data_IF_057201302907
#
_entry.id   IF_057201302907
#
_cell.length_a   1.000
_cell.length_b   1.000
_cell.length_c   1.000
_cell.angle_alpha   90.00
_cell.angle_beta   90.00
_cell.angle_gamma   90.00
#
_symmetry.space_group_name_H-M   'P 1'
#
loop_
_entity.id
_entity.type
_entity.pdbx_description
1 polymer ?
#
# COMPACT_ATOMS: atom_id res chain seq x y z
N UNK A 1 -6.94 28.40 16.66
CA UNK A 1 -6.64 27.84 15.61
C UNK A 1 -7.86 27.13 15.80
N UNK A 2 -8.69 26.91 14.80
CA UNK A 2 -9.63 25.69 14.76
C UNK A 2 -9.45 24.55 14.29
N UNK A 3 -9.42 23.83 14.93
CA UNK A 3 -9.02 22.35 14.46
C UNK A 3 -10.14 21.65 13.28
N UNK A 4 -9.13 20.94 12.36
CA UNK A 4 -10.05 20.47 11.07
C UNK A 4 -10.53 19.35 11.61
N UNK A 5 -11.99 18.63 10.78
CA UNK A 5 -12.53 17.68 11.32
C UNK A 5 -12.20 16.47 10.06
N UNK A 6 -11.52 15.48 11.21
CA UNK A 6 -10.74 14.38 10.48
C UNK A 6 -12.10 13.44 10.52
N UNK A 7 -13.25 13.61 10.72
CA UNK A 7 -14.54 12.28 10.73
C UNK A 7 -15.37 11.68 11.62
N UNK A 8 -16.54 11.21 11.72
CA UNK A 8 -16.26 10.80 12.84
C UNK A 8 -16.36 8.99 12.98
N UNK A 9 -16.46 8.59 14.44
CA UNK A 9 -15.49 7.10 14.51
C UNK A 9 -16.45 6.78 15.33
N UNK A 10 -15.94 5.65 15.04
CA UNK A 10 -17.29 4.12 16.15
C UNK A 10 -16.28 2.85 16.00
N UNK A 11 -16.60 1.98 17.00
CA UNK A 11 -16.25 0.69 16.97
C UNK A 11 -14.72 0.97 16.71
N UNK A 12 -14.12 0.14 15.64
CA UNK A 12 -12.58 -0.50 16.12
C UNK A 12 -11.64 0.61 14.93
N UNK A 13 -12.86 1.40 14.53
CA UNK A 13 -11.93 2.70 14.08
C UNK A 13 -10.68 3.42 14.64
N UNK A 14 -9.30 3.55 13.53
CA UNK A 14 -8.27 4.38 13.74
C UNK A 14 -8.07 5.51 13.82
N UNK A 15 -7.40 5.99 14.04
CA UNK A 15 -6.20 7.48 13.37
C UNK A 15 -5.33 7.05 12.80
N UNK A 16 -4.87 7.68 11.42
CA UNK A 16 -3.45 7.45 11.09
C UNK A 16 -3.01 9.10 11.48
N UNK A 17 -1.34 9.03 11.85
CA UNK A 17 -0.87 10.05 12.70
C UNK A 17 0.27 9.98 11.27
N UNK A 18 0.74 10.89 10.17
CA UNK A 18 1.77 10.69 9.70
C UNK A 18 3.06 11.69 10.52
N UNK A 19 3.71 11.83 10.40
CA UNK A 19 5.00 12.57 11.31
C UNK A 19 6.17 12.85 10.37
N UNK A 20 6.50 13.96 11.01
CA UNK A 20 7.51 15.02 10.07
C UNK A 20 8.79 14.44 9.39
N UNK A 21 9.17 13.12 10.63
CA UNK A 21 10.38 12.25 10.22
C UNK A 21 10.30 10.87 9.51
N UNK A 22 9.23 11.11 9.11
CA UNK A 22 8.70 9.82 8.44
C UNK A 22 8.27 8.72 9.02
N UNK A 23 8.19 8.76 10.22
CA UNK A 23 6.87 7.97 11.10
C UNK A 23 5.43 8.07 10.69
N UNK A 24 5.11 6.80 10.85
CA UNK A 24 4.01 6.72 10.98
C UNK A 24 3.48 5.83 12.56
N UNK A 25 2.00 6.72 12.79
CA UNK A 25 1.35 6.35 14.06
C UNK A 25 0.01 5.69 14.00
N UNK A 26 -0.48 4.34 14.22
CA UNK A 26 -2.48 4.53 14.42
C UNK A 26 -2.40 4.55 16.16
N UNK A 27 -3.80 5.38 16.68
CA UNK A 27 -3.99 5.62 17.99
C UNK A 27 -5.70 5.38 17.95
N UNK A 28 -6.27 5.12 18.74
CA UNK A 28 -7.75 5.20 19.13
C UNK A 28 -7.97 6.81 19.19
N UNK A 29 -9.26 6.90 19.14
CA UNK A 29 -10.31 8.16 18.76
C UNK A 29 -10.58 8.74 20.65
N UNK A 30 -9.88 8.65 21.44
CA UNK A 30 -9.92 8.61 22.86
C UNK A 30 -9.65 10.40 23.23
N UNK A 31 -10.24 10.92 23.50
CA UNK A 31 -10.14 12.31 23.84
C UNK A 31 -8.57 12.50 24.62
N UNK A 32 -8.43 11.47 25.06
CA UNK A 32 -6.81 11.57 26.20
C UNK A 32 -5.98 12.03 25.09
N UNK A 33 -6.10 11.22 23.61
CA UNK A 33 -4.86 11.04 23.01
C UNK A 33 -3.95 12.46 23.07
N UNK A 34 -2.80 12.34 22.97
CA UNK A 34 -1.67 13.99 23.16
C UNK A 34 -0.99 13.94 21.72
N UNK A 35 -1.43 15.02 20.92
CA UNK A 35 -0.80 15.16 19.72
C UNK A 35 -0.08 16.53 19.70
N UNK A 36 1.30 15.93 19.87
CA UNK A 36 2.52 16.95 18.88
C UNK A 36 2.48 17.72 17.69
N UNK A 37 1.50 18.68 17.13
CA UNK A 37 0.66 19.34 16.50
C UNK A 37 2.14 19.69 15.18
N UNK A 38 3.49 20.21 16.38
CA UNK A 38 4.58 20.56 15.18
C UNK A 38 5.40 19.41 14.96
N UNK A 39 5.01 17.98 15.23
CA UNK A 39 5.48 16.74 14.82
C UNK A 39 4.87 16.50 13.37
N UNK A 40 3.66 16.43 13.42
CA UNK A 40 2.79 16.09 12.74
C UNK A 40 2.74 16.66 11.67
N UNK A 41 2.83 15.57 9.87
CA UNK A 41 2.63 16.13 8.70
C UNK A 41 1.31 15.94 8.79
N UNK A 42 0.62 15.11 8.64
CA UNK A 42 -1.37 14.49 8.25
C UNK A 42 -1.58 13.51 9.78
N UNK A 43 -2.75 14.03 9.89
CA UNK A 43 -3.95 13.17 11.02
C UNK A 43 -4.86 13.24 9.98
N UNK A 44 -5.55 12.01 9.87
CA UNK A 44 -6.73 11.42 9.13
C UNK A 44 -7.46 10.12 10.29
N UNK A 45 -8.63 9.96 9.69
CA UNK A 45 -9.15 8.76 9.92
C UNK A 45 -9.04 7.59 9.24
N UNK A 46 -8.23 6.37 9.77
CA UNK A 46 -7.59 5.42 8.99
C UNK A 46 -8.75 4.58 8.01
N UNK A 47 -9.29 4.51 6.74
CA UNK A 47 -10.04 4.06 6.05
C UNK A 47 -8.92 2.46 5.45
N UNK A 48 -9.92 1.38 4.90
CA UNK A 48 -8.99 0.17 5.16
C UNK A 48 -9.03 0.51 3.03
N UNK A 49 -9.06 1.40 2.05
CA UNK A 49 -8.76 1.89 1.29
C UNK A 49 -7.84 2.71 1.11
N UNK A 50 -7.66 3.49 2.36
CA UNK A 50 -6.88 4.76 2.46
C UNK A 50 -5.16 4.55 1.69
N UNK A 51 -4.83 5.42 0.47
CA UNK A 51 -3.87 5.53 -0.23
C UNK A 51 -3.27 6.33 0.20
N UNK A 52 -1.85 6.42 1.27
CA UNK A 52 -0.77 7.64 1.20
C UNK A 52 0.47 7.38 0.21
N UNK A 53 0.70 8.34 -0.20
CA UNK A 53 1.39 9.01 -1.48
C UNK A 53 2.72 9.48 -0.84
N UNK A 54 3.76 9.34 -0.70
CA UNK A 54 4.64 9.86 -0.05
C UNK A 54 5.97 10.18 -1.12
N UNK A 55 6.96 11.30 -1.23
CA UNK A 55 8.35 11.54 -1.17
C UNK A 55 9.62 11.52 0.17
N UNK A 56 10.14 10.84 -0.32
CA UNK A 56 11.16 11.00 0.88
C UNK A 56 12.88 11.02 0.09
N UNK A 57 13.44 10.86 1.52
CA UNK A 57 14.96 11.34 0.52
C UNK A 57 15.99 10.47 1.21
N UNK A 58 16.46 9.40 0.66
CA UNK A 58 18.08 8.29 1.28
C UNK A 58 18.82 9.21 2.00
N UNK A 59 19.22 9.15 3.35
CA UNK A 59 20.35 10.11 3.74
C UNK A 59 21.50 9.71 3.32
N UNK A 60 21.78 8.99 2.63
CA UNK A 60 23.52 8.03 2.10
C UNK A 60 23.59 8.55 0.14
N UNK A 61 22.48 8.20 -0.22
CA UNK A 61 22.51 8.70 -1.37
C UNK A 61 22.17 9.90 -2.14
N UNK A 62 20.92 10.55 -1.64
CA UNK A 62 20.77 11.78 -1.21
C UNK A 62 19.69 11.80 -2.55
N UNK A 63 18.85 10.60 -2.97
CA UNK A 63 18.21 10.25 -3.79
C UNK A 63 16.95 10.29 -3.52
N UNK A 64 16.08 10.83 -4.64
CA UNK A 64 14.38 11.02 -4.10
C UNK A 64 13.49 10.17 -4.63
N UNK A 65 12.90 9.80 -3.30
CA UNK A 65 12.17 7.79 -3.69
C UNK A 65 10.55 8.81 -3.70
N UNK A 66 9.94 8.23 -4.49
CA UNK A 66 8.45 8.02 -4.23
C UNK A 66 7.58 6.69 -3.87
N UNK A 67 6.39 6.42 -3.33
CA UNK A 67 6.30 5.37 -2.90
C UNK A 67 4.82 5.64 -2.30
N UNK A 68 3.75 4.82 -2.91
CA UNK A 68 2.03 4.52 -2.49
C UNK A 68 2.01 3.62 -1.87
N UNK A 69 1.33 3.76 -0.88
CA UNK A 69 1.04 2.01 -0.05
C UNK A 69 -0.33 2.44 0.70
N UNK A 70 -0.97 1.30 1.36
CA UNK A 70 -1.67 1.40 2.47
C UNK A 70 -1.22 0.74 3.61
N UNK A 71 -2.00 1.23 5.23
CA UNK A 71 -1.05 0.52 6.01
C UNK A 71 -2.27 -0.70 6.42
N UNK A 72 -1.36 -1.39 6.69
CA UNK A 72 -2.08 -3.06 6.66
C UNK A 72 -1.70 -3.50 8.34
N UNK A 73 -0.85 -2.73 9.06
CA UNK A 73 -1.40 -2.93 10.18
C UNK A 73 -2.42 -2.76 11.38
N UNK A 74 -2.58 -3.37 12.23
CA UNK A 74 -3.89 -3.24 13.29
C UNK A 74 -3.17 -2.20 14.33
N UNK A 75 -2.04 -2.53 15.02
CA UNK A 75 -1.35 -2.19 15.97
C UNK A 75 -1.61 -1.07 16.54
N UNK A 76 -2.22 -0.91 17.40
CA UNK A 76 -1.95 0.85 18.40
C UNK A 76 -0.91 1.09 18.78
N UNK A 77 -0.66 2.64 19.28
CA UNK A 77 0.49 2.84 19.91
C UNK A 77 1.99 2.89 19.89
N UNK A 78 1.84 2.19 18.52
CA UNK A 78 3.22 1.74 17.88
C UNK A 78 3.74 2.86 17.10
N UNK A 79 5.42 3.50 17.27
CA UNK A 79 5.37 3.84 15.92
C UNK A 79 5.98 3.33 14.71
N UNK A 80 6.25 3.41 13.72
CA UNK A 80 6.69 2.46 12.90
C UNK A 80 7.24 3.57 11.24
N UNK A 81 8.45 3.31 11.33
CA UNK A 81 9.76 3.91 10.09
C UNK A 81 9.02 4.12 8.18
N UNK A 82 8.75 4.50 7.87
CA UNK A 82 8.39 4.49 6.52
C UNK A 82 9.59 4.43 5.77
N UNK A 83 10.26 5.22 6.17
CA UNK A 83 12.04 5.80 5.53
C UNK A 83 13.21 5.25 5.48
N UNK A 84 14.10 5.64 5.35
CA UNK A 84 15.62 5.19 6.12
C UNK A 84 15.92 5.91 7.35
N UNK A 85 16.32 4.21 8.47
CA UNK A 85 16.99 5.08 9.32
C UNK A 85 18.10 6.01 8.99
N UNK A 86 18.79 6.32 7.74
CA UNK A 86 19.97 6.44 7.42
C UNK A 86 20.27 7.80 7.54
N UNK A 87 21.07 8.46 8.42
CA UNK A 87 21.60 9.76 8.80
C UNK A 87 21.58 10.81 7.61
N UNK A 88 20.60 11.77 7.79
CA UNK A 88 20.08 12.69 6.91
C UNK A 88 18.52 12.13 6.11
N UNK A 89 18.44 10.42 5.67
CA UNK A 89 16.90 10.30 5.73
C UNK A 89 16.20 11.29 6.19
N UNK A 90 14.90 12.09 4.97
CA UNK A 90 13.71 12.73 5.44
C UNK A 90 12.32 12.69 4.88
N UNK A 91 11.50 12.16 5.44
CA UNK A 91 10.29 13.17 4.72
C UNK A 91 10.39 14.37 3.76
N UNK A 92 9.89 14.14 2.18
CA UNK A 92 9.90 15.70 1.67
C UNK A 92 8.37 15.89 1.59
N UNK A 93 7.50 14.93 1.42
CA UNK A 93 6.19 15.68 1.10
C UNK A 93 5.06 14.14 1.43
N UNK A 94 4.41 14.13 1.69
CA UNK A 94 3.09 13.23 1.72
C UNK A 94 1.58 13.42 1.34
N UNK A 95 0.92 12.81 0.56
CA UNK A 95 -0.78 13.18 0.55
C UNK A 95 -1.61 12.01 0.92
N UNK A 96 -2.63 12.22 1.35
CA UNK A 96 -3.95 11.02 1.31
C UNK A 96 -4.60 11.14 0.21
N UNK A 97 -4.97 12.02 -0.85
CA UNK A 97 -5.73 12.48 -1.84
C UNK A 97 -5.58 10.77 -2.36
N UNK A 98 -6.70 10.24 -2.84
CA UNK A 98 -6.96 9.39 -3.80
C UNK A 98 -6.08 9.26 -5.06
N UNK A 99 -5.69 10.86 -5.86
CA UNK A 99 -5.21 10.61 -7.16
C UNK A 99 -4.67 12.06 -7.05
N UNK A 100 -3.31 12.25 -5.92
CA UNK A 100 -2.01 13.11 -6.35
C UNK A 100 -1.65 13.28 -7.19
N UNK A 101 -0.90 14.62 -7.57
CA UNK A 101 0.02 14.79 -8.45
C UNK A 101 1.32 15.35 -7.26
N UNK A 102 2.43 14.82 -8.45
CA UNK A 102 3.26 15.10 -7.85
C UNK A 102 4.29 16.22 -8.34
N UNK A 103 4.19 17.22 -8.15
CA UNK A 103 4.83 18.77 -8.84
C UNK A 103 6.90 18.66 -8.20
N UNK A 104 7.65 18.35 -9.13
CA UNK A 104 8.65 18.21 -8.48
C UNK A 104 9.26 19.44 -9.93
N UNK A 105 10.61 19.96 -8.55
CA UNK A 105 11.81 20.94 -9.47
C UNK A 105 12.92 20.12 -9.64
N UNK A 106 13.41 20.50 -10.69
CA UNK A 106 14.60 19.37 -11.06
C UNK A 106 15.21 20.36 -11.75
N UNK A 107 17.38 20.05 -11.78
CA UNK A 107 17.97 20.60 -12.35
C UNK A 107 18.71 19.42 -13.12
N UNK A 108 18.84 19.28 -14.33
CA UNK A 108 18.92 18.32 -15.54
C UNK A 108 20.91 19.10 -15.56
N UNK A 109 21.58 17.83 -15.96
CA UNK A 109 22.98 18.13 -16.45
C UNK A 109 23.42 18.93 -15.78
N UNK A 110 25.37 19.39 -16.21
CA UNK A 110 25.67 19.89 -15.96
C UNK A 110 25.65 21.97 -16.15
N UNK A 111 24.69 21.97 -17.67
CA UNK A 111 23.87 23.29 -17.81
C UNK A 111 23.23 23.80 -16.56
N UNK A 112 22.63 23.11 -15.38
CA UNK A 112 21.88 23.87 -14.55
C UNK A 112 20.66 23.73 -15.18
N UNK A 113 20.12 23.55 -16.07
CA UNK A 113 18.72 23.96 -16.61
C UNK A 113 17.84 23.47 -15.47
N UNK A 114 16.84 24.10 -15.24
CA UNK A 114 15.62 23.78 -14.21
C UNK A 114 14.34 23.62 -15.12
N UNK A 115 13.92 22.87 -14.51
CA UNK A 115 12.72 22.21 -15.20
C UNK A 115 11.83 21.96 -13.83
N UNK A 116 9.99 22.59 -13.94
CA UNK A 116 9.62 21.65 -13.55
C UNK A 116 8.30 20.78 -14.03
N UNK A 117 8.10 19.24 -13.58
CA UNK A 117 7.38 18.68 -13.88
C UNK A 117 5.83 18.77 -12.82
N UNK A 118 5.09 18.03 -13.59
CA UNK A 118 4.00 17.68 -12.88
C UNK A 118 3.39 16.55 -13.09
N UNK A 119 2.86 15.09 -12.50
CA UNK A 119 2.59 13.92 -12.72
C UNK A 119 1.77 13.50 -12.06
N UNK A 120 1.20 12.22 -12.04
CA UNK A 120 0.46 12.14 -11.40
C UNK A 120 1.22 10.75 -10.49
N UNK A 121 0.83 10.61 -9.25
CA UNK A 121 1.36 9.56 -8.55
C UNK A 121 1.56 8.26 -9.04
N UNK A 122 0.32 7.87 -9.87
CA UNK A 122 -0.04 6.90 -9.81
C UNK A 122 0.58 6.16 -10.96
N UNK A 123 1.08 7.17 -12.19
CA UNK A 123 1.70 6.90 -13.04
C UNK A 123 3.25 6.76 -13.05
N UNK A 124 3.39 7.51 -11.36
CA UNK A 124 4.93 6.55 -11.49
C UNK A 124 5.45 5.43 -10.93
N UNK A 125 4.42 5.13 -9.86
CA UNK A 125 4.25 4.43 -9.20
C UNK A 125 2.86 3.21 -8.68
N UNK A 126 2.74 1.94 -8.85
CA UNK A 126 1.90 1.38 -8.37
C UNK A 126 2.09 1.01 -7.22
N UNK A 127 0.70 0.44 -6.33
CA UNK A 127 0.69 0.32 -4.63
C UNK A 127 2.23 -0.63 -4.76
N UNK A 128 2.91 -0.38 -3.74
CA UNK A 128 3.73 -1.27 -2.74
C UNK A 128 3.59 -1.23 -0.89
N UNK A 129 3.98 -2.40 -0.57
CA UNK A 129 3.84 -2.39 0.96
C UNK A 129 4.38 -1.68 1.77
N UNK A 130 3.71 -1.04 2.68
CA UNK A 130 4.73 -0.06 3.62
C UNK A 130 5.60 0.09 3.66
N UNK A 131 6.39 -1.23 3.56
CA UNK A 131 7.98 -1.41 4.31
C UNK A 131 8.61 -1.06 2.85
N UNK A 132 8.32 -0.63 1.82
CA UNK A 132 9.17 -0.70 0.72
C UNK A 132 10.06 0.55 0.60
N UNK A 133 11.22 0.33 0.02
CA UNK A 133 11.49 2.10 -0.81
C UNK A 133 11.02 2.90 -1.60
N UNK A 134 10.20 2.18 -2.72
CA UNK A 134 9.93 2.67 -3.54
C UNK A 134 10.49 2.86 -4.51
N UNK A 135 10.01 3.62 -5.97
CA UNK A 135 10.81 4.35 -7.10
C UNK A 135 11.20 5.43 -6.92
N UNK A 136 12.62 5.46 -7.58
CA UNK A 136 13.43 6.52 -8.02
C UNK A 136 12.40 7.34 -8.43
N UNK A 137 12.32 8.77 -7.70
CA UNK A 137 11.54 9.70 -8.42
C UNK A 137 12.11 10.38 -9.96
N UNK A 138 13.58 10.42 -9.83
CA UNK A 138 14.17 11.15 -11.01
C UNK A 138 15.55 10.81 -10.81
N UNK A 139 15.98 10.54 -12.06
CA UNK A 139 17.52 10.72 -12.17
C UNK A 139 18.14 11.72 -12.08
N UNK A 140 17.45 13.28 -12.13
CA UNK A 140 18.39 14.65 -12.52
C UNK A 140 18.10 14.77 -10.68
N UNK A 141 18.87 16.24 -10.19
CA UNK A 141 18.91 16.32 -8.94
C UNK A 141 16.90 17.18 -8.66
N UNK A 142 16.88 16.74 -7.46
CA UNK A 142 15.55 17.15 -6.94
C UNK A 142 15.76 18.04 -6.10
N UNK A 143 15.06 19.34 -6.60
CA UNK A 143 15.41 20.42 -5.92
C UNK A 143 14.19 20.94 -4.38
N UNK A 144 13.22 20.71 -5.52
CA UNK A 144 11.75 20.26 -4.08
C UNK A 144 10.29 19.43 -5.09
N UNK A 145 10.07 18.83 -4.15
CA UNK A 145 8.55 17.96 -4.28
C UNK A 145 8.00 18.14 -3.78
N UNK A 146 6.81 18.36 -4.30
CA UNK A 146 5.44 18.38 -3.34
C UNK A 146 4.04 18.21 -4.07
N UNK A 147 2.96 17.55 -3.25
CA UNK A 147 2.10 17.22 -3.88
C UNK A 147 0.53 18.30 -4.13
N UNK A 148 0.37 18.10 -5.39
CA UNK A 148 -1.23 19.04 -5.38
C UNK A 148 -2.07 17.99 -5.44
N UNK A 149 -3.25 18.06 -4.84
CA UNK A 149 -4.62 17.79 -4.85
C UNK A 149 -5.10 18.43 -5.84
N UNK A 150 -5.90 17.61 -6.93
CA UNK A 150 -6.36 18.09 -8.05
C UNK A 150 -7.80 17.81 -7.93
N UNK A 151 -9.06 18.95 -7.63
CA UNK A 151 -10.43 18.66 -7.39
C UNK A 151 -10.51 17.56 -7.98
N UNK A 152 -11.05 17.02 -7.14
CA UNK A 152 -12.18 15.76 -7.36
C UNK A 152 -13.51 16.28 -7.91
N UNK A 153 -13.53 16.06 -9.14
CA UNK A 153 -14.85 15.74 -10.17
C UNK A 153 -15.69 15.08 -9.07
N UNK A 154 -17.00 15.52 -8.34
CA UNK A 154 -17.91 14.87 -7.55
C UNK A 154 -19.19 14.18 -8.54
N UNK A 155 -18.75 12.66 -8.78
CA UNK A 155 -19.78 12.25 -9.81
C UNK A 155 -20.82 12.08 -8.79
N UNK A 156 -22.17 13.42 -8.59
CA UNK A 156 -23.06 12.26 -8.51
C UNK A 156 -23.64 11.31 -8.56
N UNK A 157 -24.07 10.15 -7.82
CA UNK A 157 -24.53 9.28 -8.15
C UNK A 157 -25.75 9.48 -8.90
N UNK A 158 -26.09 9.08 -9.96
CA UNK A 158 -27.11 9.26 -11.00
C UNK A 158 -27.96 8.18 -10.15
N UNK A 159 -29.49 8.55 -9.65
CA UNK A 159 -30.11 7.38 -9.20
C UNK A 159 -30.30 6.33 -9.91
N UNK A 160 -30.33 5.33 -9.75
CA UNK A 160 -30.62 3.91 -10.86
C UNK A 160 -32.17 3.60 -10.63
N UNK A 161 -32.85 4.31 -11.72
CA UNK A 161 -34.38 3.79 -11.51
C UNK A 161 -34.05 2.96 -12.70
N UNK A 162 -34.68 1.33 -11.79
CA UNK A 162 -35.21 0.33 -12.45
C UNK A 162 -36.25 -0.58 -11.79
N UNK A 163 -37.25 -0.02 -11.64
CA UNK A 163 -38.49 -0.68 -10.94
C UNK A 163 -38.43 -2.02 -11.57
N UNK A 164 -38.04 -3.18 -11.42
CA UNK A 164 -39.09 -4.54 -12.37
C UNK A 164 -40.23 -5.42 -11.51
N UNK A 165 -41.34 -4.73 -11.55
CA UNK A 165 -42.37 -5.87 -11.14
C UNK A 165 -42.28 -6.95 -10.71
N UNK A 166 -42.94 -7.96 -9.88
CA UNK A 166 -43.33 -9.31 -9.72
C UNK A 166 -44.47 -9.68 -10.76
N UNK A 167 -44.26 -10.68 -10.99
CA UNK A 167 -45.47 -11.14 -10.35
C UNK A 167 -45.35 -12.92 -9.62
N UNK A 168 -45.36 -12.88 -8.56
CA UNK A 168 -45.47 -14.72 -8.57
C UNK A 168 -46.85 -15.20 -8.31
N UNK A 169 -47.05 -16.24 -9.02
CA UNK A 169 -47.96 -17.47 -8.80
C UNK A 169 -47.93 -18.52 -9.77
N UNK A 170 -47.33 -19.75 -8.82
CA UNK A 170 -47.94 -21.27 -9.47
C UNK A 170 -48.70 -21.85 -8.74
N UNK A 171 -49.41 -23.10 -9.38
CA UNK A 171 -48.56 -24.11 -10.23
C UNK A 171 -49.86 -25.06 -10.68
N UNK A 172 -49.04 -25.88 -11.80
CA UNK A 172 -49.51 -27.38 -12.18
C UNK A 172 -50.87 -27.94 -13.08
N UNK A 173 -51.19 -28.61 -13.71
CA UNK A 173 -50.44 -29.81 -14.27
C UNK A 173 -49.82 -30.56 -15.19
N UNK A 174 -48.93 -31.34 -15.71
CA UNK A 174 -48.80 -32.44 -16.03
C UNK A 174 -49.29 -32.89 -17.54
N UNK A 175 -48.30 -33.00 -18.25
CA UNK A 175 -48.21 -34.15 -18.94
C UNK A 175 -46.81 -34.79 -19.20
N UNK A 176 -46.77 -36.41 -19.44
CA UNK A 176 -45.62 -36.93 -19.29
C UNK A 176 -44.93 -37.16 -21.19
N UNK A 177 -43.53 -37.81 -20.64
CA UNK A 177 -43.36 -38.85 -22.32
C UNK A 177 -41.98 -38.71 -21.58
N UNK A 178 -41.79 -40.07 -21.12
CA UNK A 178 -40.53 -40.66 -21.49
C UNK A 178 -38.85 -40.18 -21.38
N UNK A 179 -38.17 -41.43 -20.43
CA UNK A 179 -36.48 -41.22 -20.20
C UNK A 179 -36.22 -42.19 -21.59
N UNK A 180 -34.80 -42.24 -22.15
CA UNK A 180 -33.61 -43.58 -22.45
C UNK A 180 -32.46 -43.43 -21.68
N UNK A 181 -32.31 -44.19 -21.38
CA UNK A 181 -31.24 -44.76 -20.43
C UNK A 181 -29.94 -44.69 -20.72
N UNK A 182 -28.87 -43.83 -20.30
CA UNK A 182 -27.33 -44.26 -20.91
C UNK A 182 -26.36 -44.49 -20.01
N UNK A 183 -26.31 -45.75 -19.98
CA UNK A 183 -24.57 -46.69 -19.49
C UNK A 183 -24.00 -45.73 -19.01
N UNK A 184 -23.34 -46.01 -17.97
CA UNK A 184 -22.22 -45.67 -17.13
C UNK A 184 -20.90 -46.33 -17.65
N UNK A 185 -20.03 -45.79 -18.12
CA UNK A 185 -18.59 -45.92 -18.11
C UNK A 185 -17.64 -45.09 -17.21
N UNK A 186 -17.34 -45.67 -16.01
CA UNK A 186 -15.88 -46.22 -15.66
C UNK A 186 -14.88 -46.38 -16.23
N UNK A 187 -13.89 -45.79 -16.11
CA UNK A 187 -12.42 -46.38 -16.68
C UNK A 187 -11.47 -44.73 -16.64
N UNK A 188 -9.91 -44.74 -15.99
CA UNK A 188 -9.90 -45.53 -15.25
C UNK A 188 -8.43 -44.31 -14.71
N UNK A 189 -7.45 -44.70 -13.95
CA UNK A 189 -6.43 -43.80 -12.89
C UNK A 189 -5.76 -43.62 -13.94
N UNK A 190 -4.43 -42.94 -13.48
CA UNK A 190 -3.22 -42.80 -14.24
C UNK A 190 -2.35 -42.87 -12.55
N UNK A 191 -1.67 -43.75 -12.61
CA UNK A 191 -0.67 -44.40 -11.71
C UNK A 191 0.59 -43.19 -11.80
N UNK A 192 1.17 -43.12 -10.18
CA UNK A 192 2.21 -42.41 -9.90
C UNK A 192 3.48 -43.00 -10.80
N UNK A 193 4.46 -41.88 -11.34
CA UNK A 193 5.93 -43.11 -11.07
C UNK A 193 6.53 -41.77 -10.18
N UNK A 194 7.81 -42.24 -9.48
CA UNK A 194 8.61 -41.80 -8.28
C UNK A 194 9.75 -41.00 -9.21
N UNK A 195 9.94 -39.32 -8.82
CA UNK A 195 10.80 -38.85 -8.97
C UNK A 195 12.38 -39.43 -7.76
N UNK A 196 13.38 -39.76 -8.40
CA UNK A 196 14.81 -40.06 -7.67
C UNK A 196 15.30 -39.46 -7.55
N UNK A 197 15.79 -38.91 -6.04
CA UNK A 197 16.65 -38.20 -5.88
C UNK A 197 17.92 -37.95 -6.21
N UNK A 198 18.87 -36.77 -6.48
CA UNK A 198 19.58 -36.58 -6.81
C UNK A 198 21.26 -37.29 -5.77
N UNK A 199 22.30 -38.13 -6.43
CA UNK A 199 23.04 -38.62 -5.20
C UNK A 199 23.75 -37.56 -4.38
N UNK A 200 24.54 -37.86 -3.05
CA UNK A 200 25.57 -37.28 -2.51
C UNK A 200 26.64 -37.89 -2.32
N UNK A 201 27.91 -36.96 -2.91
CA UNK A 201 28.89 -37.70 -3.05
C UNK A 201 30.27 -36.38 -2.24
N UNK A 202 30.91 -36.89 -1.48
CA UNK A 202 31.88 -36.09 -0.64
C UNK A 202 31.74 -35.63 1.08
N UNK A 203 32.32 -36.51 1.52
CA UNK A 203 32.06 -36.38 3.02
C UNK A 203 33.75 -35.71 3.03
N UNK A 204 33.13 -34.85 4.15
CA UNK A 204 34.48 -34.07 4.81
C UNK A 204 34.56 -34.61 6.46
N UNK A 205 35.31 -34.61 7.23
CA UNK A 205 35.47 -35.06 8.37
C UNK A 205 34.86 -33.67 9.85
N UNK A 206 34.13 -33.61 10.44
CA UNK A 206 33.83 -33.07 11.70
C UNK A 206 34.85 -33.50 12.79
N UNK A 207 35.86 -32.62 12.81
CA UNK A 207 36.81 -32.52 14.22
C UNK A 207 36.28 -31.45 14.95
N UNK A 208 35.92 -31.89 16.35
CA UNK A 208 35.03 -31.41 17.54
C UNK A 208 36.44 -30.48 18.00
N UNK A 209 35.72 -29.29 18.33
CA UNK A 209 36.46 -28.49 19.22
C UNK A 209 37.94 -27.14 19.09
N UNK A 210 36.96 -26.42 18.48
CA UNK A 210 38.32 -25.02 18.67
C UNK A 210 37.16 -23.63 19.39
N UNK A 211 37.44 -23.25 20.22
CA UNK A 211 37.60 -21.89 21.46
C UNK A 211 37.65 -20.72 19.92
N UNK A 212 36.79 -20.13 19.75
CA UNK A 212 36.38 -18.71 19.35
C UNK A 212 37.00 -17.50 20.31
N UNK A 213 38.26 -17.23 20.56
CA UNK A 213 38.29 -15.81 20.99
C UNK A 213 37.86 -14.26 20.48
N UNK A 214 37.08 -13.46 20.76
CA UNK A 214 36.62 -12.37 20.74
C UNK A 214 38.29 -11.38 21.08
N UNK A 215 38.72 -10.87 19.85
CA UNK A 215 39.28 -9.43 19.90
C UNK A 215 38.05 -8.32 18.72
#
# INVERSE_FOLDING_TARGET
>A
SRGELIGNFDGEDRVLVLFKDGQFELTTYELSNHYEADKISIITKLDTGLVVSMVHQDGKTKNHFIKRFQIETNTTGKKYSLISETPGSKLIAVSVHPNPEVKMDLVKGKTKEKETIIVQASELIDLKGWKAIGNRLSQHQVKKAVFIEPETEVVEPVPSVEEVKEPVVTPAPKKVIEEPKIVVKEKEKPTTTPLKPPKKEGGGDYEVGTTLELF
#
